data_IF_043826807156
#
_entry.id   IF_043826807156
#
_cell.length_a   1.000
_cell.length_b   1.000
_cell.length_c   1.000
_cell.angle_alpha   90.00
_cell.angle_beta   90.00
_cell.angle_gamma   90.00
#
_symmetry.space_group_name_H-M   'P 1'
#
loop_
_entity.id
_entity.type
_entity.pdbx_description
1 polymer ?
#
# COMPACT_ATOMS: atom_id res chain seq x y z
N UNK A 1 -9.99 18.13 67.40
CA UNK A 1 -10.25 16.84 67.54
C UNK A 1 -9.86 15.60 67.01
N UNK A 2 -8.79 15.31 67.05
CA UNK A 2 -8.92 14.02 67.89
C UNK A 2 -9.10 13.18 66.58
N UNK A 3 -8.25 12.21 66.13
CA UNK A 3 -7.69 10.75 66.41
C UNK A 3 -9.06 9.93 65.47
N UNK A 4 -8.33 8.90 64.62
CA UNK A 4 -7.26 8.24 64.78
C UNK A 4 -6.64 7.96 63.55
N UNK A 5 -5.60 7.49 62.93
CA UNK A 5 -4.36 6.44 62.28
C UNK A 5 -4.81 5.72 62.90
N UNK A 6 -4.88 4.09 62.47
CA UNK A 6 -4.01 2.69 62.91
C UNK A 6 -4.31 1.95 61.63
N UNK A 7 -3.42 1.30 61.30
CA UNK A 7 -2.75 -0.01 60.63
C UNK A 7 -3.54 -0.74 59.70
N UNK A 8 -2.55 -0.41 58.54
CA UNK A 8 -3.02 -1.77 57.45
C UNK A 8 -1.12 -2.12 57.18
N UNK A 9 -0.47 -3.04 58.43
CA UNK A 9 0.10 -3.86 57.97
C UNK A 9 0.01 -4.65 58.88
N UNK A 10 0.11 -6.37 58.23
CA UNK A 10 -0.14 -7.23 58.81
C UNK A 10 1.32 -7.86 59.18
N UNK A 11 1.49 -8.38 60.13
CA UNK A 11 3.15 -8.52 60.65
C UNK A 11 3.02 -10.03 59.89
N UNK A 12 4.21 -10.32 59.30
CA UNK A 12 4.90 -11.73 59.46
C UNK A 12 4.72 -13.05 58.95
N UNK A 13 5.13 -13.34 57.87
CA UNK A 13 4.72 -14.89 56.93
C UNK A 13 5.45 -15.92 58.43
N UNK A 14 4.29 -16.31 58.93
CA UNK A 14 4.30 -17.69 59.24
C UNK A 14 5.35 -18.95 58.45
N UNK A 15 6.31 -19.25 59.29
CA UNK A 15 6.98 -20.63 58.10
C UNK A 15 6.17 -21.53 57.59
N UNK A 16 6.14 -21.18 56.36
CA UNK A 16 5.82 -22.36 55.74
C UNK A 16 6.82 -23.02 54.78
N UNK A 17 6.24 -24.73 55.52
CA UNK A 17 7.31 -25.95 55.36
C UNK A 17 7.75 -26.12 54.15
N UNK A 18 8.92 -25.91 53.65
CA UNK A 18 9.54 -26.50 52.74
C UNK A 18 9.58 -28.02 52.71
N UNK A 19 8.56 -28.65 52.78
CA UNK A 19 8.48 -29.99 52.29
C UNK A 19 7.87 -30.77 50.87
N UNK A 20 7.22 -29.80 50.23
CA UNK A 20 6.61 -30.41 49.08
C UNK A 20 7.99 -30.45 47.60
N UNK A 21 8.45 -29.58 47.79
CA UNK A 21 9.79 -29.11 46.65
C UNK A 21 10.96 -30.77 46.56
N UNK A 22 10.81 -31.43 48.21
CA UNK A 22 11.76 -32.59 47.70
C UNK A 22 11.25 -33.62 47.16
N UNK A 23 10.35 -33.53 47.61
CA UNK A 23 8.98 -34.31 46.94
C UNK A 23 9.20 -35.02 45.42
N UNK A 24 8.84 -33.56 44.65
CA UNK A 24 8.77 -33.06 43.36
C UNK A 24 10.32 -33.56 42.30
N UNK A 25 11.22 -33.14 43.41
CA UNK A 25 12.69 -33.33 43.04
C UNK A 25 13.10 -34.64 42.56
N UNK A 26 12.56 -35.92 43.92
CA UNK A 26 13.09 -36.86 44.18
C UNK A 26 12.11 -37.63 42.79
N UNK A 27 11.05 -37.28 42.54
CA UNK A 27 9.84 -37.89 41.46
C UNK A 27 10.62 -37.86 40.39
N UNK A 28 11.33 -36.73 40.20
CA UNK A 28 11.99 -36.48 38.70
C UNK A 28 13.53 -36.84 38.59
N UNK A 29 14.02 -36.66 39.85
CA UNK A 29 15.50 -37.59 39.92
C UNK A 29 15.21 -39.07 39.49
N UNK A 30 14.16 -39.59 40.17
CA UNK A 30 13.57 -41.70 39.92
C UNK A 30 13.67 -41.08 38.74
N UNK A 31 12.53 -40.50 37.93
CA UNK A 31 12.20 -40.38 36.28
C UNK A 31 13.27 -40.63 35.20
N UNK A 32 14.53 -39.55 35.55
CA UNK A 32 15.68 -39.60 34.91
C UNK A 32 16.84 -40.95 35.05
N UNK A 33 16.77 -41.54 36.46
CA UNK A 33 17.42 -42.54 36.84
C UNK A 33 17.05 -44.21 36.43
N UNK A 34 16.19 -44.40 35.00
CA UNK A 34 16.13 -45.19 34.56
C UNK A 34 17.08 -45.02 33.05
N UNK A 35 17.48 -46.21 32.97
CA UNK A 35 18.54 -46.40 31.87
C UNK A 35 17.83 -46.03 30.19
N UNK A 36 16.65 -47.32 31.00
CA UNK A 36 15.25 -47.07 29.72
C UNK A 36 14.59 -45.30 29.38
N UNK A 37 14.41 -44.21 30.38
CA UNK A 37 13.68 -43.18 30.29
C UNK A 37 14.84 -42.11 29.81
N UNK A 38 16.34 -42.43 30.14
CA UNK A 38 17.64 -41.93 29.61
C UNK A 38 17.53 -42.06 28.10
N UNK A 39 17.08 -43.20 27.72
CA UNK A 39 17.25 -43.79 26.29
C UNK A 39 16.33 -43.16 25.07
N UNK A 40 14.99 -42.82 25.73
CA UNK A 40 13.79 -42.51 25.39
C UNK A 40 13.90 -41.04 24.84
N UNK A 41 14.45 -40.45 25.78
CA UNK A 41 15.30 -38.57 26.16
C UNK A 41 15.91 -38.39 25.15
N UNK A 42 17.13 -39.88 25.09
CA UNK A 42 18.13 -39.32 23.55
C UNK A 42 17.64 -39.20 22.60
N UNK A 43 16.83 -40.47 22.39
CA UNK A 43 16.00 -40.69 20.82
C UNK A 43 15.58 -39.41 20.37
N UNK A 44 14.47 -38.62 21.62
CA UNK A 44 13.93 -37.82 21.57
C UNK A 44 14.33 -36.78 20.94
N UNK A 45 15.63 -36.08 21.88
CA UNK A 45 16.42 -35.64 21.27
C UNK A 45 17.54 -35.26 20.18
N UNK A 46 17.54 -36.11 19.56
CA UNK A 46 17.94 -36.74 18.21
C UNK A 46 17.33 -36.35 17.10
N UNK A 47 15.79 -36.99 17.42
CA UNK A 47 15.14 -36.94 16.35
C UNK A 47 14.47 -35.43 16.79
N UNK A 48 14.47 -34.67 17.55
CA UNK A 48 14.09 -33.13 17.25
C UNK A 48 15.44 -32.31 16.73
N UNK A 49 16.35 -32.87 17.11
CA UNK A 49 17.86 -32.35 16.50
C UNK A 49 17.73 -32.48 14.69
N UNK A 50 17.84 -33.68 14.45
CA UNK A 50 17.20 -34.10 13.27
C UNK A 50 16.13 -33.36 12.59
N UNK A 51 14.77 -33.39 13.09
CA UNK A 51 14.07 -32.53 12.33
C UNK A 51 14.50 -31.41 12.74
N UNK A 52 15.02 -30.57 12.86
CA UNK A 52 15.53 -29.29 13.33
C UNK A 52 16.68 -29.13 11.90
N UNK A 53 16.97 -30.09 11.79
CA UNK A 53 18.18 -29.90 10.96
C UNK A 53 17.67 -29.97 9.23
N UNK A 54 16.74 -31.21 9.30
CA UNK A 54 15.96 -31.11 8.41
C UNK A 54 15.15 -30.15 7.90
N UNK A 55 14.77 -29.35 8.59
CA UNK A 55 13.79 -27.89 8.20
C UNK A 55 14.89 -27.18 8.46
N UNK A 56 15.60 -27.06 9.06
CA UNK A 56 16.83 -25.57 8.06
C UNK A 56 17.40 -25.92 6.72
N UNK A 57 17.46 -27.25 6.79
CA UNK A 57 17.72 -27.97 5.23
C UNK A 57 17.19 -27.12 4.19
N UNK A 58 15.79 -27.95 4.82
CA UNK A 58 14.73 -27.24 3.76
C UNK A 58 14.62 -25.95 3.05
N UNK A 59 14.64 -25.21 4.09
CA UNK A 59 14.48 -23.60 4.64
C UNK A 59 15.63 -22.95 3.75
N UNK A 60 16.73 -23.46 3.84
CA UNK A 60 18.15 -23.30 2.79
C UNK A 60 18.20 -23.48 1.11
N UNK A 61 17.32 -24.93 1.28
CA UNK A 61 17.28 -25.16 -0.21
C UNK A 61 16.15 -24.49 -0.90
N UNK A 62 15.08 -24.08 -0.09
CA UNK A 62 13.96 -23.53 -0.66
C UNK A 62 14.90 -22.43 -0.74
N UNK A 63 15.28 -21.45 0.19
CA UNK A 63 15.72 -20.50 -0.11
C UNK A 63 16.89 -20.22 -1.29
N UNK A 64 17.46 -21.31 -1.68
CA UNK A 64 18.56 -21.61 -2.87
C UNK A 64 17.83 -21.50 -3.93
N UNK A 65 16.67 -22.48 -4.64
CA UNK A 65 15.45 -22.31 -5.27
C UNK A 65 15.14 -21.35 -5.61
N UNK A 66 14.66 -20.25 -4.61
CA UNK A 66 13.83 -18.90 -4.99
C UNK A 66 15.04 -18.24 -5.41
N UNK A 67 16.47 -18.05 -4.79
CA UNK A 67 17.25 -17.09 -5.03
C UNK A 67 17.67 -17.65 -6.41
N UNK A 68 18.07 -18.51 -7.02
CA UNK A 68 18.13 -19.13 -8.38
C UNK A 68 17.28 -18.72 -9.09
N UNK A 69 16.13 -18.42 -9.26
CA UNK A 69 14.93 -17.38 -10.12
C UNK A 69 15.37 -15.64 -9.70
N UNK A 70 15.73 -15.54 -8.58
CA UNK A 70 16.06 -13.93 -9.03
C UNK A 70 17.82 -13.68 -9.19
N UNK A 71 18.56 -14.51 -9.40
CA UNK A 71 20.10 -14.48 -9.61
C UNK A 71 20.66 -14.71 -11.10
N UNK A 72 19.87 -15.34 -11.78
CA UNK A 72 20.99 -15.25 -13.13
C UNK A 72 21.04 -14.13 -13.62
N UNK A 73 22.60 -14.31 -13.87
CA UNK A 73 22.99 -13.02 -15.18
C UNK A 73 21.60 -12.49 -16.35
N UNK A 74 20.54 -13.47 -16.31
CA UNK A 74 19.53 -12.27 -17.89
C UNK A 74 18.77 -11.95 -17.05
N UNK A 75 18.43 -11.91 -15.30
CA UNK A 75 17.64 -11.52 -14.44
C UNK A 75 18.31 -9.91 -14.31
N UNK A 76 19.74 -10.00 -13.88
CA UNK A 76 20.28 -8.88 -13.60
C UNK A 76 20.39 -7.92 -14.84
N UNK A 77 20.62 -8.90 -16.32
CA UNK A 77 20.96 -7.73 -17.32
C UNK A 77 19.24 -7.02 -17.44
N UNK A 78 18.19 -7.15 -17.69
CA UNK A 78 17.03 -6.97 -17.49
C UNK A 78 16.77 -5.88 -16.66
N UNK A 79 16.98 -5.91 -15.31
CA UNK A 79 17.20 -4.94 -14.07
C UNK A 79 17.75 -3.79 -15.05
N UNK A 80 19.05 -3.61 -15.19
CA UNK A 80 20.15 -2.85 -15.52
C UNK A 80 19.67 -2.31 -16.52
N UNK A 81 19.37 -2.74 -17.49
CA UNK A 81 18.78 -2.52 -19.20
C UNK A 81 17.28 -1.42 -18.71
N UNK A 82 16.85 -1.98 -17.38
CA UNK A 82 15.85 -1.24 -17.40
C UNK A 82 15.93 0.04 -16.64
N UNK A 83 16.55 -0.19 -15.37
CA UNK A 83 17.07 1.18 -14.77
C UNK A 83 17.93 2.24 -15.35
N UNK A 84 18.85 1.73 -16.10
CA UNK A 84 19.09 2.92 -17.20
C UNK A 84 18.38 4.21 -17.50
N UNK A 85 18.98 5.03 -16.95
CA UNK A 85 18.35 5.99 -17.94
C UNK A 85 19.00 6.81 -19.50
N UNK A 86 17.67 6.89 -20.23
CA UNK A 86 18.02 7.21 -21.67
C UNK A 86 17.96 8.56 -21.88
N UNK A 87 18.14 9.52 -21.10
CA UNK A 87 18.39 10.86 -21.31
C UNK A 87 20.10 10.86 -21.76
N UNK A 88 20.47 12.05 -22.26
CA UNK A 88 22.41 12.03 -22.82
C UNK A 88 22.72 13.22 -21.76
N UNK A 89 23.83 12.52 -21.57
CA UNK A 89 24.71 13.41 -20.12
C UNK A 89 24.56 14.68 -21.16
N UNK A 90 24.41 15.66 -20.17
CA UNK A 90 24.74 17.56 -20.62
C UNK A 90 22.97 17.67 -21.29
N UNK A 91 22.18 16.85 -21.17
CA UNK A 91 20.85 17.28 -21.55
C UNK A 91 20.36 18.64 -20.60
N UNK A 92 19.68 19.57 -20.79
CA UNK A 92 18.96 20.42 -20.29
C UNK A 92 17.99 20.30 -18.73
N UNK A 93 17.35 19.17 -18.95
CA UNK A 93 16.75 18.60 -17.59
C UNK A 93 17.77 17.85 -16.81
N UNK A 94 18.88 18.16 -16.89
CA UNK A 94 19.96 17.37 -16.20
C UNK A 94 20.34 15.94 -16.64
N UNK A 95 20.32 14.92 -15.35
CA UNK A 95 21.01 13.77 -15.42
C UNK A 95 19.87 13.01 -15.17
N UNK A 96 19.35 12.02 -15.83
CA UNK A 96 18.22 11.07 -15.70
C UNK A 96 18.67 10.48 -13.91
N UNK A 97 17.02 9.85 -13.79
CA UNK A 97 17.20 9.06 -12.82
C UNK A 97 17.18 7.72 -12.99
N UNK A 98 17.68 6.71 -11.24
CA UNK A 98 17.17 5.48 -12.01
C UNK A 98 16.10 5.32 -10.58
N UNK A 99 15.16 5.05 -10.87
CA UNK A 99 13.91 5.09 -10.42
C UNK A 99 13.43 3.32 -9.53
N UNK A 100 13.11 2.60 -8.41
CA UNK A 100 12.44 1.82 -8.09
C UNK A 100 11.16 1.99 -7.83
N UNK A 101 10.52 1.27 -8.11
CA UNK A 101 8.67 1.95 -7.94
C UNK A 101 7.97 0.33 -7.65
N UNK A 102 7.96 0.51 -6.46
CA UNK A 102 6.89 -0.23 -5.68
C UNK A 102 5.25 -0.37 -5.81
N UNK A 103 4.82 -1.23 -6.27
CA UNK A 103 3.37 -1.75 -6.39
C UNK A 103 3.34 -0.91 -8.10
N UNK A 104 4.12 -1.47 -9.42
CA UNK A 104 4.17 -0.79 -10.49
C UNK A 104 3.19 -1.62 -11.06
N UNK A 105 2.66 -2.45 -10.78
CA UNK A 105 1.27 -2.85 -11.82
C UNK A 105 0.05 -2.08 -11.00
N UNK A 106 -0.02 -1.46 -10.01
CA UNK A 106 -0.90 -0.68 -9.16
C UNK A 106 -1.72 0.41 -10.18
N UNK A 107 -2.42 0.88 -9.97
CA UNK A 107 -2.88 2.04 -10.78
C UNK A 107 -1.82 3.33 -10.83
N UNK A 108 -1.98 3.52 -9.81
CA UNK A 108 -0.94 5.21 -9.72
C UNK A 108 0.68 4.59 -10.38
N UNK A 109 1.18 3.46 -9.89
CA UNK A 109 2.42 3.12 -10.04
C UNK A 109 2.74 2.51 -11.63
N UNK A 110 1.63 1.54 -12.40
CA UNK A 110 1.44 1.95 -13.95
C UNK A 110 1.85 3.69 -14.48
N UNK A 111 1.11 4.11 -13.99
CA UNK A 111 1.06 5.53 -14.88
C UNK A 111 2.43 6.61 -14.56
N UNK A 112 2.98 6.67 -13.36
CA UNK A 112 4.17 7.14 -12.72
C UNK A 112 5.38 6.39 -13.40
N UNK A 113 5.20 4.99 -13.65
CA UNK A 113 6.36 4.07 -14.21
C UNK A 113 6.60 4.93 -15.97
N UNK A 114 5.30 4.78 -16.41
CA UNK A 114 4.81 5.40 -17.94
C UNK A 114 5.68 6.88 -17.64
N UNK A 115 5.02 7.65 -17.06
CA UNK A 115 5.88 9.17 -16.89
C UNK A 115 6.80 9.47 -16.58
N UNK A 116 7.77 8.70 -16.10
CA UNK A 116 9.57 8.75 -15.71
C UNK A 116 10.02 7.89 -16.77
N UNK A 117 9.10 7.02 -17.67
CA UNK A 117 10.04 6.43 -18.54
C UNK A 117 9.97 7.18 -19.81
N UNK A 118 8.83 7.97 -19.99
CA UNK A 118 8.64 8.94 -20.95
C UNK A 118 9.69 10.46 -20.87
N UNK A 119 9.85 10.61 -19.66
CA UNK A 119 10.89 11.95 -19.18
C UNK A 119 12.64 11.61 -19.46
N UNK A 120 12.65 10.19 -19.74
CA UNK A 120 14.06 9.37 -20.07
C UNK A 120 14.81 8.84 -18.63
N UNK A 121 13.95 8.77 -17.85
CA UNK A 121 14.28 8.21 -16.71
C UNK A 121 14.59 6.20 -16.73
N UNK A 122 15.20 6.13 -15.65
CA UNK A 122 15.39 4.29 -16.02
C UNK A 122 14.57 4.03 -14.76
N UNK A 123 13.52 2.81 -14.85
CA UNK A 123 12.37 2.67 -14.22
C UNK A 123 12.60 1.13 -13.56
N UNK A 124 12.46 0.75 -12.72
CA UNK A 124 12.38 -1.15 -12.45
C UNK A 124 11.35 -1.04 -11.33
N UNK A 125 10.26 -1.79 -11.84
CA UNK A 125 9.10 -2.10 -10.79
C UNK A 125 9.26 -3.40 -9.91
N UNK A 126 8.38 -3.54 -8.64
CA UNK A 126 8.06 -4.64 -7.96
C UNK A 126 6.70 -4.60 -7.76
N UNK A 127 5.93 -5.33 -7.70
CA UNK A 127 4.44 -5.94 -7.29
C UNK A 127 4.45 -7.14 -7.18
N UNK A 128 3.78 -7.72 -6.13
CA UNK A 128 3.23 -9.16 -5.81
C UNK A 128 1.82 -9.65 -6.13
N UNK A 129 1.38 -8.90 -7.06
CA UNK A 129 0.25 -8.98 -8.31
C UNK A 129 -1.31 -10.15 -7.13
N UNK A 130 -0.84 -8.99 -5.82
CA UNK A 130 -2.11 -10.04 -4.91
C UNK A 130 -3.54 -9.73 -5.80
N UNK A 131 -4.41 -11.28 -5.28
CA UNK A 131 -5.47 -10.91 -5.60
C UNK A 131 -6.63 -9.80 -4.64
N UNK A 132 -6.23 -9.00 -4.49
CA UNK A 132 -7.23 -8.23 -4.03
C UNK A 132 -8.50 -7.76 -5.03
N UNK A 133 -8.15 -7.90 -6.16
CA UNK A 133 -9.23 -7.33 -7.45
C UNK A 133 -8.48 -8.65 -8.35
N UNK A 134 -8.81 -8.94 -9.67
CA UNK A 134 -8.56 -9.57 -10.68
C UNK A 134 -7.24 -9.01 -10.71
N UNK A 135 -5.73 -10.62 -11.06
CA UNK A 135 -4.87 -9.72 -11.32
C UNK A 135 -4.64 -9.83 -12.63
N UNK A 136 -5.72 -10.25 -13.40
CA UNK A 136 -5.82 -10.03 -15.04
C UNK A 136 -5.02 -8.93 -15.38
N UNK A 137 -5.87 -7.75 -14.49
CA UNK A 137 -5.59 -6.15 -15.04
C UNK A 137 -4.13 -5.37 -14.52
N UNK A 138 -3.78 -6.29 -13.38
CA UNK A 138 -2.29 -6.05 -13.04
C UNK A 138 -1.38 -7.31 -14.14
N UNK A 139 -1.71 -7.93 -14.61
CA UNK A 139 -0.98 -8.75 -15.61
C UNK A 139 -1.02 -7.66 -16.96
N UNK A 140 -2.29 -7.23 -17.12
CA UNK A 140 -2.26 -6.04 -18.21
C UNK A 140 -1.10 -4.79 -18.45
N UNK A 141 -1.45 -4.00 -17.06
CA UNK A 141 -0.65 -3.40 -16.84
C UNK A 141 0.54 -3.63 -17.34
N UNK A 142 1.31 -4.86 -16.13
CA UNK A 142 2.30 -5.45 -16.37
C UNK A 142 3.20 -5.34 -18.00
N UNK A 143 2.42 -5.69 -18.85
CA UNK A 143 2.33 -5.94 -20.52
C UNK A 143 2.90 -4.37 -21.19
N UNK A 144 1.68 -3.57 -20.14
CA UNK A 144 2.47 -2.12 -21.10
C UNK A 144 3.37 -1.78 -20.96
N UNK A 145 3.68 -2.02 -19.58
CA UNK A 145 5.21 -1.48 -18.79
C UNK A 145 5.98 -1.99 -19.25
N UNK A 146 6.01 -2.99 -19.84
CA UNK A 146 7.18 -3.88 -20.53
C UNK A 146 6.89 -3.64 -22.06
N UNK A 147 5.99 -3.30 -22.78
CA UNK A 147 6.45 -2.63 -23.87
C UNK A 147 6.70 -1.54 -24.13
N UNK A 148 6.87 -0.24 -23.14
CA UNK A 148 7.54 1.00 -23.32
C UNK A 148 9.26 0.66 -22.15
N UNK A 149 9.34 -0.54 -22.61
CA UNK A 149 10.97 -0.98 -21.26
C UNK A 149 10.83 -0.65 -20.24
N UNK A 150 9.86 -1.02 -19.21
CA UNK A 150 9.91 -1.04 -17.66
C UNK A 150 9.66 -2.68 -17.31
N UNK A 151 10.71 -3.23 -17.20
CA UNK A 151 10.78 -4.42 -16.45
C UNK A 151 9.89 -4.23 -14.67
N UNK A 152 9.31 -5.07 -14.67
CA UNK A 152 8.68 -5.10 -13.36
C UNK A 152 8.95 -6.80 -12.45
N UNK A 153 9.74 -6.60 -11.69
CA UNK A 153 9.74 -8.24 -10.92
C UNK A 153 8.57 -8.16 -10.10
N UNK A 154 8.06 -9.54 -9.92
CA UNK A 154 7.23 -10.26 -9.78
C UNK A 154 7.74 -10.35 -8.03
N UNK A 155 7.28 -9.63 -7.09
CA UNK A 155 7.98 -10.22 -5.57
C UNK A 155 7.05 -9.05 -4.58
N UNK A 156 6.90 -9.67 -3.35
CA UNK A 156 6.84 -8.82 -2.34
C UNK A 156 7.53 -7.87 -1.86
N UNK A 157 7.23 -6.74 -1.59
CA UNK A 157 7.93 -5.00 -0.32
C UNK A 157 8.42 -5.48 1.17
N UNK A 158 7.95 -6.54 1.58
CA UNK A 158 8.50 -7.88 2.75
C UNK A 158 9.80 -8.61 2.59
N UNK A 159 9.90 -8.56 1.27
CA UNK A 159 11.03 -9.75 0.64
C UNK A 159 12.28 -8.71 0.84
N UNK A 160 12.93 -8.75 2.28
CA UNK A 160 14.39 -7.89 2.74
C UNK A 160 15.49 -8.56 1.55
N UNK A 161 15.13 -9.65 1.54
CA UNK A 161 16.70 -10.04 0.34
C UNK A 161 16.51 -10.05 -1.16
N UNK A 162 15.09 -10.24 -1.76
CA UNK A 162 14.95 -9.27 -2.53
C UNK A 162 15.19 -7.73 -2.97
N UNK A 163 14.70 -7.00 -1.97
CA UNK A 163 15.41 -5.38 -2.06
C UNK A 163 16.75 -5.44 -1.73
N UNK A 164 16.92 -5.41 -0.78
CA UNK A 164 18.79 -6.23 -0.46
C UNK A 164 19.61 -6.18 -2.15
N UNK A 165 19.03 -7.39 -2.64
CA UNK A 165 19.29 -7.88 -4.24
C UNK A 165 18.83 -6.90 -5.18
N UNK A 166 18.25 -5.99 -5.03
CA UNK A 166 17.92 -5.06 -6.44
C UNK A 166 18.73 -3.88 -6.00
N UNK A 167 18.97 -3.35 -4.51
CA UNK A 167 20.09 -2.47 -4.59
C UNK A 167 21.11 -2.81 -4.62
N UNK A 168 21.71 -3.93 -4.66
CA UNK A 168 23.31 -4.17 -5.04
C UNK A 168 23.19 -4.54 -6.67
N UNK A 169 21.91 -4.98 -7.35
CA UNK A 169 22.02 -4.87 -9.09
C UNK A 169 21.99 -3.58 -9.68
N UNK A 170 21.81 -2.17 -8.42
CA UNK A 170 21.39 -1.21 -9.11
C UNK A 170 21.30 -0.11 -8.44
N UNK A 171 22.53 1.12 -8.31
CA UNK A 171 22.24 1.85 -7.33
C UNK A 171 21.23 3.15 -7.64
N UNK A 172 19.88 2.73 -6.88
CA UNK A 172 18.44 3.44 -7.69
C UNK A 172 18.81 5.06 -6.64
N UNK A 173 19.04 6.05 -7.47
CA UNK A 173 18.96 7.60 -7.05
C UNK A 173 17.40 7.63 -6.13
N UNK A 174 16.17 6.87 -6.48
CA UNK A 174 14.91 7.35 -6.36
C UNK A 174 13.96 5.92 -6.10
N UNK A 175 13.16 6.21 -5.02
CA UNK A 175 12.15 5.07 -4.19
C UNK A 175 11.04 5.94 -4.71
N UNK A 176 9.94 5.52 -5.55
CA UNK A 176 8.58 5.78 -5.46
C UNK A 176 7.96 4.71 -4.91
N UNK A 177 7.22 4.72 -3.48
CA UNK A 177 6.66 3.71 -3.15
C UNK A 177 5.36 3.86 -3.10
N UNK A 178 4.25 3.07 -3.55
CA UNK A 178 3.12 3.09 -4.48
C UNK A 178 2.36 1.56 -4.00
N UNK A 179 3.07 0.66 -3.38
CA UNK A 179 2.89 -0.56 -2.81
C UNK A 179 2.29 -0.60 -1.15
N UNK A 180 0.65 -0.72 -1.34
CA UNK A 180 0.33 -0.47 -0.28
C UNK A 180 -1.79 -1.54 -0.60
N UNK A 181 -2.05 -1.74 0.76
CA UNK A 181 -3.26 -2.07 0.44
C UNK A 181 -4.05 -1.14 0.76
N UNK A 182 -4.70 -0.55 -0.21
CA UNK A 182 -5.64 0.16 -0.01
C UNK A 182 -7.44 0.04 -0.29
N UNK A 183 -8.45 0.79 -0.05
CA UNK A 183 -9.77 0.75 0.77
C UNK A 183 -9.71 0.21 1.84
N UNK A 184 -10.53 1.23 2.17
CA UNK A 184 -11.12 1.15 3.23
C UNK A 184 -11.90 0.84 4.33
N UNK A 185 -13.27 -0.20 3.24
CA UNK A 185 -13.73 -0.93 3.68
C UNK A 185 -13.32 -2.72 3.74
N UNK A 186 -12.19 -2.92 2.31
CA UNK A 186 -11.49 -4.20 2.84
C UNK A 186 -10.99 -4.31 4.39
N UNK A 187 -10.09 -3.38 4.77
CA UNK A 187 -9.85 -3.38 5.73
C UNK A 187 -10.85 -4.39 7.32
N UNK A 188 -11.75 -4.21 7.22
CA UNK A 188 -12.90 -4.87 8.03
C UNK A 188 -12.65 -6.07 7.75
N UNK A 189 -12.89 -7.08 6.59
CA UNK A 189 -12.50 -8.16 6.15
C UNK A 189 -11.20 -8.91 6.23
N UNK A 190 -10.21 -8.19 5.94
CA UNK A 190 -8.89 -8.64 5.74
C UNK A 190 -7.57 -7.75 6.37
N UNK A 191 -7.85 -7.27 7.86
CA UNK A 191 -7.05 -6.31 8.65
C UNK A 191 -5.68 -6.60 8.58
N UNK A 192 -5.30 -8.02 8.84
CA UNK A 192 -4.08 -8.49 8.18
C UNK A 192 -3.17 -8.02 7.54
N UNK A 193 -4.06 -8.40 5.84
CA UNK A 193 -3.16 -7.69 4.88
C UNK A 193 -2.78 -5.89 4.92
N UNK A 194 -3.40 -4.94 5.42
CA UNK A 194 -3.09 -3.87 5.78
C UNK A 194 -1.84 -3.67 7.14
N UNK A 195 -1.64 -4.21 7.93
CA UNK A 195 -0.50 -4.18 8.29
C UNK A 195 0.61 -4.89 7.71
N UNK A 196 0.46 -6.04 7.23
CA UNK A 196 1.40 -6.86 6.41
C UNK A 196 1.93 -5.96 5.24
N UNK A 197 1.18 -5.30 4.33
CA UNK A 197 1.74 -4.61 3.06
C UNK A 197 2.23 -2.68 3.69
N UNK A 198 1.26 -2.12 4.84
CA UNK A 198 1.51 -0.85 5.32
C UNK A 198 2.39 -0.32 5.74
N UNK A 199 2.44 -1.19 7.23
CA UNK A 199 3.74 -1.25 8.09
C UNK A 199 4.73 -2.01 8.03
N UNK A 200 4.62 -3.51 7.63
CA UNK A 200 6.08 -4.47 7.76
C UNK A 200 6.52 -3.99 6.60
N UNK A 201 5.69 -3.98 5.49
CA UNK A 201 6.60 -3.62 3.80
C UNK A 201 7.26 -2.35 3.69
N UNK A 202 6.32 -1.24 4.57
CA UNK A 202 7.04 -0.09 4.57
C UNK A 202 8.66 0.13 4.76
N UNK A 203 8.59 -0.76 6.55
CA UNK A 203 9.78 -0.55 7.34
C UNK A 203 10.76 -1.30 6.78
N UNK A 204 10.40 -2.69 6.39
CA UNK A 204 10.92 -4.05 5.55
C UNK A 204 11.97 -2.59 3.53
N UNK A 205 11.30 -1.72 3.39
CA UNK A 205 11.83 -1.34 2.15
C UNK A 205 12.80 0.30 3.10
N UNK A 206 12.45 0.53 3.64
CA UNK A 206 13.12 1.82 4.55
C UNK A 206 14.31 1.37 5.03
N UNK A 207 14.34 0.29 5.61
CA UNK A 207 15.78 -0.48 6.02
C UNK A 207 16.64 -0.79 4.67
N UNK A 208 16.29 -1.60 3.77
CA UNK A 208 16.89 -1.51 2.45
C UNK A 208 17.38 -0.19 1.49
N UNK A 209 16.94 1.11 2.02
CA UNK A 209 16.79 2.27 1.49
C UNK A 209 18.17 3.18 2.46
N UNK A 210 18.11 2.30 4.01
CA UNK A 210 18.79 3.16 4.70
C UNK A 210 20.14 2.65 4.89
N UNK A 211 20.38 1.06 4.27
CA UNK A 211 21.66 0.31 4.09
C UNK A 211 22.33 0.66 2.27
N UNK A 212 21.20 1.26 1.88
CA UNK A 212 22.31 1.77 0.57
C UNK A 212 23.02 2.67 0.29
N UNK A 213 24.24 2.61 -0.39
CA UNK A 213 25.29 3.50 -1.00
C UNK A 213 25.06 3.93 -2.41
N UNK A 214 24.89 5.35 -2.89
CA UNK A 214 24.15 5.85 -2.07
C UNK A 214 22.61 5.84 -1.41
N UNK A 215 22.10 6.57 -0.66
CA UNK A 215 20.89 6.76 0.01
C UNK A 215 19.87 7.32 -0.95
N UNK A 216 18.79 6.84 -1.62
CA UNK A 216 18.19 6.99 -2.37
C UNK A 216 16.96 8.32 -1.86
N UNK A 217 16.72 8.66 -2.65
CA UNK A 217 15.40 9.82 -2.21
C UNK A 217 14.05 9.12 -2.28
N UNK A 218 13.24 9.45 -1.18
CA UNK A 218 11.82 8.41 -1.24
C UNK A 218 10.76 9.33 -1.39
N UNK A 219 9.87 8.69 -2.25
CA UNK A 219 8.40 9.24 -2.21
C UNK A 219 7.48 8.13 -1.76
N UNK A 220 6.52 8.77 -0.90
CA UNK A 220 5.82 7.41 -1.04
C UNK A 220 4.40 8.22 -0.85
N UNK A 221 3.32 7.15 -1.16
CA UNK A 221 1.70 7.03 -1.16
C UNK A 221 1.10 7.27 0.49
N UNK A 222 1.07 8.07 0.95
CA UNK A 222 -0.07 8.64 1.95
C UNK A 222 -1.84 8.70 2.03
N UNK A 223 -2.55 9.22 2.25
CA UNK A 223 -3.65 9.93 2.13
C UNK A 223 -4.62 10.41 2.49
N UNK A 224 -5.75 11.05 1.95
CA UNK A 224 -6.56 11.75 2.47
C UNK A 224 -6.97 11.26 3.88
N UNK A 225 -7.10 9.48 3.53
CA UNK A 225 -7.84 9.23 4.90
C UNK A 225 -7.32 9.14 6.09
N UNK A 226 -5.93 9.98 5.89
CA UNK A 226 -5.58 9.85 7.53
C UNK A 226 -6.26 11.58 8.46
N UNK A 227 -6.80 12.34 7.32
CA UNK A 227 -7.90 13.32 8.13
C UNK A 227 -9.04 12.56 8.49
N UNK A 228 -9.46 11.72 8.65
CA UNK A 228 -10.14 10.62 9.17
C UNK A 228 -11.11 11.23 9.77
N UNK A 229 -11.98 11.74 11.32
CA UNK A 229 -13.13 12.36 11.49
C UNK A 229 -13.08 14.05 11.58
N UNK A 230 -11.67 14.42 10.84
CA UNK A 230 -11.53 15.71 10.91
C UNK A 230 -12.91 16.88 10.17
N UNK A 231 -13.58 17.38 10.47
CA UNK A 231 -14.93 18.32 10.26
C UNK A 231 -15.07 19.47 9.23
N UNK A 232 -13.11 20.02 9.40
CA UNK A 232 -13.05 21.05 8.76
C UNK A 232 -12.56 20.70 7.86
N UNK A 233 -12.98 21.60 6.60
CA UNK A 233 -12.58 21.58 4.74
C UNK A 233 -12.38 22.72 4.71
N UNK A 234 -11.55 23.21 3.59
CA UNK A 234 -10.79 22.15 2.94
C UNK A 234 -9.33 21.46 3.90
N UNK A 235 -9.31 20.53 3.85
CA UNK A 235 -8.27 19.56 4.77
C UNK A 235 -7.04 20.11 3.99
N UNK A 236 -6.17 20.87 5.23
CA UNK A 236 -4.97 21.05 4.97
C UNK A 236 -3.74 20.25 5.78
N UNK A 237 -2.44 20.31 5.08
CA UNK A 237 -1.30 19.45 6.12
C UNK A 237 -1.40 20.04 7.58
N UNK A 238 -1.55 21.05 7.80
CA UNK A 238 -1.54 21.26 9.30
C UNK A 238 -2.58 21.74 10.01
N UNK A 239 -3.65 20.67 9.42
CA UNK A 239 -4.94 19.95 10.03
C UNK A 239 -4.71 18.69 10.85
N UNK A 240 -5.15 18.54 11.91
CA UNK A 240 -5.31 16.91 12.94
C UNK A 240 -5.73 16.07 12.03
N UNK A 241 -4.75 14.74 12.41
CA UNK A 241 -4.96 14.07 11.72
C UNK A 241 -4.36 12.73 12.95
N UNK A 242 -5.09 12.46 13.79
CA UNK A 242 -5.03 11.61 15.14
C UNK A 242 -6.36 11.36 15.61
N UNK A 243 -7.41 11.33 14.17
CA UNK A 243 -8.51 10.56 14.96
C UNK A 243 -9.19 9.82 13.42
N UNK A 244 -8.09 8.69 12.73
CA UNK A 244 -8.14 7.73 12.14
C UNK A 244 -9.65 7.21 11.51
N UNK A 245 -10.75 6.94 10.64
CA UNK A 245 -11.80 6.63 10.24
C UNK A 245 -11.74 5.10 10.42
N UNK A 246 -10.46 4.60 9.63
CA UNK A 246 -10.81 3.09 9.41
C UNK A 246 -9.06 2.59 10.04
N UNK A 247 -8.91 1.19 10.14
CA UNK A 247 -7.71 0.75 10.08
C UNK A 247 -7.19 0.98 8.71
N UNK A 248 -6.70 1.19 7.63
CA UNK A 248 -6.58 1.87 6.25
C UNK A 248 -6.02 3.07 6.46
N UNK A 249 -6.93 4.14 7.50
CA UNK A 249 -6.58 5.64 7.32
C UNK A 249 -5.23 5.60 8.58
N UNK A 250 -5.67 4.50 9.65
CA UNK A 250 -4.63 4.44 11.05
C UNK A 250 -3.55 4.05 10.32
N UNK A 251 -3.35 2.95 9.52
CA UNK A 251 -2.16 2.33 8.68
C UNK A 251 -1.17 3.46 7.73
N UNK A 252 -1.71 4.19 7.12
CA UNK A 252 -1.33 5.26 6.11
C UNK A 252 -0.75 6.59 7.46
N UNK A 253 -1.29 6.65 8.74
CA UNK A 253 -0.98 7.53 9.55
C UNK A 253 0.43 6.96 10.17
N UNK A 254 0.16 6.01 10.63
CA UNK A 254 1.38 5.13 11.28
C UNK A 254 2.51 5.20 10.27
N UNK A 255 2.58 5.09 8.60
CA UNK A 255 3.68 5.44 7.84
C UNK A 255 4.38 6.75 7.80
N UNK A 256 3.35 8.01 8.54
CA UNK A 256 3.77 9.34 8.13
C UNK A 256 4.98 9.21 9.54
N UNK A 257 4.50 8.77 10.50
CA UNK A 257 5.26 8.73 12.14
C UNK A 257 6.78 8.12 11.46
N UNK A 258 6.29 6.40 10.84
CA UNK A 258 7.71 5.58 10.71
C UNK A 258 8.22 6.41 9.65
N UNK A 259 7.95 7.51 8.87
CA UNK A 259 8.72 8.12 7.67
C UNK A 259 9.50 9.30 8.34
N UNK A 260 9.10 9.63 9.54
CA UNK A 260 9.14 10.92 10.22
C UNK A 260 10.51 10.57 11.11
N UNK A 261 10.64 9.67 11.60
CA UNK A 261 11.40 8.32 12.39
C UNK A 261 12.54 8.28 11.63
N UNK A 262 12.34 8.16 10.45
CA UNK A 262 13.94 7.33 9.58
C UNK A 262 13.83 8.86 8.98
N UNK A 263 13.72 9.50 8.51
CA UNK A 263 14.42 10.74 8.59
C UNK A 263 15.39 11.47 9.12
N UNK A 264 14.44 11.69 10.81
CA UNK A 264 14.88 12.22 11.71
C UNK A 264 16.53 11.06 11.92
N UNK A 265 16.49 10.20 12.78
CA UNK A 265 17.25 8.95 13.15
C UNK A 265 18.58 8.67 11.80
N UNK A 266 18.38 8.56 10.75
CA UNK A 266 18.72 7.69 9.55
C UNK A 266 19.31 8.97 8.22
N UNK A 267 18.82 10.07 8.53
CA UNK A 267 18.98 11.38 7.23
C UNK A 267 18.28 11.12 6.24
N UNK A 268 17.56 9.86 6.07
CA UNK A 268 16.69 9.24 4.96
C UNK A 268 15.63 10.81 3.95
N UNK A 269 16.33 11.43 2.82
CA UNK A 269 15.72 11.66 2.38
C UNK A 269 14.19 11.88 1.95
N UNK A 270 12.66 11.66 2.23
CA UNK A 270 11.52 11.09 2.34
C UNK A 270 10.51 12.45 2.04
N UNK A 271 9.51 11.62 1.51
CA UNK A 271 8.42 12.93 0.89
C UNK A 271 6.95 12.01 0.79
N UNK A 272 6.29 12.18 1.52
CA UNK A 272 4.42 11.80 1.71
C UNK A 272 4.21 12.52 1.01
N UNK A 273 2.62 11.41 0.16
CA UNK A 273 2.02 12.72 -0.76
C UNK A 273 0.81 11.99 -0.36
N UNK A 274 -0.30 12.99 0.10
CA UNK A 274 -1.85 12.34 0.64
C UNK A 274 -2.21 12.74 -0.43
N UNK A 275 -2.50 11.30 -1.67
CA UNK A 275 -3.75 11.52 -2.34
C UNK A 275 -4.73 11.66 -1.85
N UNK A 276 -6.24 12.33 -2.48
CA UNK A 276 -7.42 12.51 -2.52
C UNK A 276 -7.92 11.66 -3.45
N UNK A 277 -9.28 11.44 -4.11
CA UNK A 277 -9.76 10.50 -4.67
C UNK A 277 -9.04 10.38 -6.40
N UNK A 278 -8.14 9.54 -6.47
CA UNK A 278 -7.34 9.77 -7.83
C UNK A 278 -8.48 8.39 -8.38
N UNK A 279 -8.59 9.17 -10.29
CA UNK A 279 -9.36 8.28 -10.89
C UNK A 279 -9.00 8.57 -12.43
N UNK A 280 -9.17 7.40 -13.37
CA UNK A 280 -8.91 7.70 -14.74
C UNK A 280 -8.59 6.09 -15.50
N UNK A 281 -8.08 6.42 -16.51
CA UNK A 281 -7.88 5.28 -17.29
C UNK A 281 -7.37 4.13 -16.16
N UNK A 282 -6.84 2.41 -16.45
CA UNK A 282 -6.43 1.41 -15.56
C UNK A 282 -6.78 1.91 -14.58
N UNK A 283 -7.91 2.32 -13.98
CA UNK A 283 -8.02 2.46 -12.73
C UNK A 283 -8.39 1.24 -12.19
N UNK A 284 -8.97 1.64 -10.72
CA UNK A 284 -8.94 0.29 -9.68
C UNK A 284 -10.07 -0.22 -9.54
N UNK A 285 -10.74 -1.40 -9.49
CA UNK A 285 -11.94 -2.01 -9.84
C UNK A 285 -12.78 -1.93 -8.65
N UNK A 286 -12.11 -1.52 -7.50
CA UNK A 286 -13.20 -1.72 -6.50
C UNK A 286 -13.70 0.24 -5.96
N UNK A 287 -12.92 0.97 -6.71
CA UNK A 287 -13.53 2.77 -6.72
C UNK A 287 -14.79 2.62 -7.35
N UNK A 288 -15.87 3.61 -7.00
CA UNK A 288 -17.15 3.94 -7.33
C UNK A 288 -17.22 4.20 -8.57
N UNK A 289 -16.19 5.41 -9.78
CA UNK A 289 -16.48 4.94 -10.67
C UNK A 289 -15.82 4.10 -11.76
N UNK A 290 -15.95 3.08 -11.37
CA UNK A 290 -15.36 2.21 -12.00
C UNK A 290 -15.81 0.92 -11.93
N UNK A 291 -17.01 0.73 -10.58
CA UNK A 291 -18.17 -0.03 -10.42
C UNK A 291 -19.30 0.26 -10.60
N UNK A 292 -19.14 1.34 -10.84
CA UNK A 292 -20.80 2.13 -11.59
C UNK A 292 -20.64 1.92 -12.87
N UNK A 293 -19.30 2.46 -13.84
CA UNK A 293 -19.21 1.77 -15.25
C UNK A 293 -19.45 0.26 -15.02
N UNK A 294 -19.03 -0.38 -14.59
CA UNK A 294 -19.23 -1.74 -14.65
C UNK A 294 -20.87 -2.35 -14.82
N UNK A 295 -21.38 -1.84 -13.78
CA UNK A 295 -22.89 -2.38 -13.60
C UNK A 295 -23.79 -1.38 -14.22
N UNK A 296 -23.82 0.04 -14.80
CA UNK A 296 -24.67 0.52 -15.67
C UNK A 296 -24.25 -0.24 -17.00
N UNK A 297 -23.27 -0.33 -17.50
CA UNK A 297 -23.11 -1.51 -18.67
C UNK A 297 -23.48 -2.45 -18.67
N UNK A 298 -23.68 -3.21 -17.39
CA UNK A 298 -24.44 -4.78 -16.98
C UNK A 298 -26.29 -4.95 -16.94
N UNK A 299 -26.61 -3.77 -16.31
CA UNK A 299 -27.93 -2.96 -16.62
C UNK A 299 -28.51 -3.85 -15.04
N UNK A 300 -27.24 -4.08 -13.59
CA UNK A 300 -27.35 -3.84 -12.16
C UNK A 300 -27.46 -3.13 -12.06
N UNK A 301 -28.14 -2.97 -10.61
CA UNK A 301 -28.31 -1.49 -9.64
C UNK A 301 -26.71 -1.12 -9.34
N UNK A 302 -26.80 -0.13 -8.94
CA UNK A 302 -25.78 1.13 -8.39
C UNK A 302 -26.21 1.61 -7.18
N UNK A 303 -25.28 1.20 -5.70
CA UNK A 303 -25.52 1.56 -4.56
C UNK A 303 -24.72 3.10 -4.76
N UNK A 304 -25.82 3.87 -4.41
CA UNK A 304 -25.51 5.33 -3.98
C UNK A 304 -25.70 5.46 -2.31
N UNK A 305 -24.70 5.55 -1.61
CA UNK A 305 -24.95 6.20 -0.48
C UNK A 305 -25.06 7.69 -0.13
N UNK A 306 -25.90 7.97 1.07
CA UNK A 306 -25.90 9.03 1.83
C UNK A 306 -25.78 9.31 3.03
N UNK A 307 -25.29 10.57 3.53
CA UNK A 307 -24.94 10.95 4.86
C UNK A 307 -26.67 10.81 5.30
N UNK A 308 -26.09 11.18 7.27
CA UNK A 308 -26.90 11.10 8.00
C UNK A 308 -27.76 12.56 6.99
N UNK A 309 -29.31 12.57 7.71
CA UNK A 309 -30.05 13.50 6.61
C UNK A 309 -30.49 13.83 5.53
N UNK A 310 -29.99 12.59 4.76
CA UNK A 310 -30.09 12.45 3.11
C UNK A 310 -29.06 13.45 2.82
N UNK A 311 -28.05 14.10 3.43
CA UNK A 311 -26.95 14.48 2.84
C UNK A 311 -25.91 13.95 2.06
N UNK A 312 -25.85 14.37 0.31
CA UNK A 312 -25.22 13.68 -0.60
C UNK A 312 -23.65 13.28 -0.70
N UNK A 313 -23.29 12.81 -0.25
CA UNK A 313 -21.62 12.37 -0.17
C UNK A 313 -21.04 12.92 -1.62
N UNK A 314 -19.58 13.48 -1.16
CA UNK A 314 -18.82 14.50 -1.98
C UNK A 314 -17.65 13.93 -1.78
N UNK A 315 -16.77 14.37 -3.08
CA UNK A 315 -15.26 13.80 -3.13
C UNK A 315 -14.60 14.58 -4.01
N UNK A 316 -13.47 14.75 -3.19
CA UNK A 316 -12.63 15.14 -4.35
C UNK A 316 -11.91 14.39 -5.32
N UNK A 317 -12.45 14.65 -6.23
CA UNK A 317 -11.36 13.53 -7.61
C UNK A 317 -10.69 14.30 -8.51
N UNK A 318 -9.54 13.48 -8.25
CA UNK A 318 -8.31 14.60 -8.83
C UNK A 318 -7.74 13.01 -10.27
N UNK A 319 -8.03 13.71 -11.56
CA UNK A 319 -7.42 12.89 -12.55
C UNK A 319 -5.77 12.38 -12.59
N UNK A 320 -5.73 11.11 -13.11
CA UNK A 320 -4.52 10.38 -12.43
C UNK A 320 -3.29 11.39 -12.83
N UNK A 321 -3.39 11.81 -14.55
CA UNK A 321 -2.27 12.65 -15.11
C UNK A 321 -1.88 13.83 -14.38
N UNK A 322 -2.62 14.37 -13.41
CA UNK A 322 -2.46 15.65 -12.62
C UNK A 322 -1.61 15.13 -10.93
N UNK A 323 -1.44 13.79 -11.08
CA UNK A 323 -0.97 13.50 -9.70
C UNK A 323 0.43 13.20 -10.33
N UNK A 324 0.63 12.96 -11.43
CA UNK A 324 2.41 12.67 -11.35
C UNK A 324 3.17 13.70 -11.74
N UNK A 325 2.73 14.75 -11.17
CA UNK A 325 3.44 16.54 -11.47
C UNK A 325 4.43 16.72 -10.72
N UNK A 326 4.57 15.95 -9.10
CA UNK A 326 5.44 16.31 -7.94
C UNK A 326 6.26 16.04 -7.03
N UNK A 327 7.40 16.62 -6.14
CA UNK A 327 7.78 16.12 -5.53
C UNK A 327 8.47 17.61 -4.64
N UNK A 328 8.97 17.46 -3.24
CA UNK A 328 8.99 16.80 -2.40
C UNK A 328 8.23 17.14 -1.02
N UNK A 329 8.13 16.80 0.57
CA UNK A 329 7.26 16.90 1.86
C UNK A 329 6.29 16.31 1.50
N UNK A 330 5.34 16.49 2.96
CA UNK A 330 3.80 16.18 2.76
C UNK A 330 3.34 16.69 1.86
N UNK A 331 2.10 16.48 1.20
CA UNK A 331 1.84 17.81 0.43
C UNK A 331 0.21 16.59 0.17
N UNK A 332 -1.19 17.78 0.30
CA UNK A 332 -2.03 17.48 -0.47
C UNK A 332 -2.15 17.41 -1.84
N UNK A 333 -2.42 15.97 -2.57
CA UNK A 333 -2.61 15.77 -3.81
C UNK A 333 -3.92 15.94 -4.43
N UNK A 334 -5.28 16.53 -4.38
CA UNK A 334 -6.30 16.86 -5.03
C UNK A 334 -6.79 18.08 -5.70
N UNK A 335 -7.80 17.90 -6.36
CA UNK A 335 -8.48 19.13 -7.68
C UNK A 335 -8.91 20.30 -6.98
N UNK A 336 -8.84 20.40 -5.78
CA UNK A 336 -10.23 21.58 -4.96
C UNK A 336 -11.43 21.12 -5.27
N UNK A 337 -12.05 20.56 -6.47
CA UNK A 337 -13.38 20.54 -6.90
C UNK A 337 -13.89 19.56 -5.97
N UNK A 338 -15.02 19.39 -4.77
CA UNK A 338 -15.49 18.17 -4.61
C UNK A 338 -16.52 17.94 -4.91
N UNK A 339 -17.05 17.15 -5.78
CA UNK A 339 -18.04 16.51 -6.86
C UNK A 339 -19.04 15.59 -5.73
N UNK A 340 -20.53 15.88 -5.95
CA UNK A 340 -21.47 14.99 -5.14
C UNK A 340 -21.37 13.47 -5.87
N UNK A 341 -21.46 12.58 -5.11
CA UNK A 341 -21.97 10.76 -5.72
C UNK A 341 -22.84 10.87 -6.88
N UNK A 342 -24.14 11.33 -6.57
CA UNK A 342 -25.02 12.01 -8.04
C UNK A 342 -24.74 12.53 -8.77
N UNK A 343 -23.77 13.13 -9.10
CA UNK A 343 -23.40 14.44 -9.94
C UNK A 343 -22.07 13.27 -10.68
N UNK A 344 -21.27 12.91 -9.92
CA UNK A 344 -20.77 11.72 -10.73
C UNK A 344 -21.50 10.64 -11.84
N UNK A 345 -22.24 10.23 -10.95
CA UNK A 345 -23.30 9.02 -11.99
C UNK A 345 -23.90 9.96 -12.74
N UNK A 346 -24.29 11.29 -12.74
CA UNK A 346 -24.72 11.72 -14.28
C UNK A 346 -23.67 12.29 -15.02
N UNK A 347 -22.57 12.10 -14.60
CA UNK A 347 -21.90 12.54 -15.82
C UNK A 347 -21.44 10.83 -16.28
N UNK A 348 -21.28 9.41 -15.82
CA UNK A 348 -21.20 8.32 -16.18
C UNK A 348 -22.40 8.26 -17.07
N UNK A 349 -23.86 8.35 -16.80
CA UNK A 349 -24.29 8.53 -17.48
C UNK A 349 -24.66 8.94 -18.51
N UNK A 350 -24.09 10.39 -19.00
CA UNK A 350 -24.18 11.36 -19.89
C UNK A 350 -22.95 10.27 -20.76
N UNK A 351 -22.05 10.08 -20.60
CA UNK A 351 -20.65 9.56 -21.39
C UNK A 351 -21.13 7.88 -22.04
N UNK A 352 -21.87 7.18 -21.15
CA UNK A 352 -22.20 5.91 -21.32
C UNK A 352 -23.58 5.83 -22.50
N UNK A 353 -24.32 6.63 -22.10
CA UNK A 353 -25.98 6.74 -22.78
C UNK A 353 -26.63 5.98 -22.15
N UNK A 354 -25.93 5.44 -20.89
CA UNK A 354 -27.41 4.47 -20.24
C UNK A 354 -27.42 5.05 -19.08
N UNK A 355 -29.07 5.11 -18.63
CA UNK A 355 -29.21 5.43 -17.17
C UNK A 355 -29.25 4.18 -16.06
N UNK A 356 -28.97 4.99 -15.02
CA UNK A 356 -28.51 4.12 -13.97
C UNK A 356 -29.91 3.45 -13.05
N UNK A 357 -29.47 1.93 -12.73
CA UNK A 357 -30.48 1.56 -11.75
C UNK A 357 -30.04 2.01 -10.45
N UNK A 358 -30.47 3.16 -9.72
CA UNK A 358 -30.02 3.47 -8.61
C UNK A 358 -30.85 3.06 -7.30
N UNK A 359 -30.07 2.47 -6.43
CA UNK A 359 -30.44 1.68 -5.27
C UNK A 359 -30.28 2.73 -3.66
N UNK A 360 -30.45 3.74 -3.02
CA UNK A 360 -29.75 4.89 -2.68
C UNK A 360 -30.39 4.37 -1.67
N UNK A 361 -29.48 4.33 -0.28
CA UNK A 361 -29.20 4.03 1.08
C UNK A 361 -28.55 4.59 2.06
N UNK A 362 -28.61 4.96 3.37
CA UNK A 362 -28.19 5.37 4.16
C UNK A 362 -26.52 4.51 4.42
N UNK A 363 -25.26 5.87 4.43
CA UNK A 363 -24.18 5.48 4.96
C UNK A 363 -23.76 4.17 5.77
N UNK A 364 -23.35 3.29 5.84
CA UNK A 364 -23.02 2.53 7.00
C UNK A 364 -21.79 2.56 7.79
N UNK A 365 -21.40 2.65 9.20
CA UNK A 365 -20.19 3.03 10.11
C UNK A 365 -19.26 2.32 9.30
N UNK A 366 -18.99 1.92 8.18
CA UNK A 366 -18.08 1.67 7.57
C UNK A 366 -16.44 2.40 7.08
N UNK A 367 -15.98 3.39 8.15
CA UNK A 367 -14.60 3.57 7.75
C UNK A 367 -14.98 5.12 6.72
N UNK A 368 -15.67 4.66 5.85
CA UNK A 368 -15.88 6.02 5.27
C UNK A 368 -16.35 7.24 6.13
N UNK A 369 -16.17 8.11 4.85
CA UNK A 369 -16.50 9.79 5.17
C UNK A 369 -17.32 10.70 4.45
N UNK A 370 -18.05 11.56 4.96
CA UNK A 370 -19.19 11.72 4.09
C UNK A 370 -18.59 12.93 3.34
N UNK A 371 -17.17 13.16 3.15
CA UNK A 371 -16.78 14.83 2.52
C UNK A 371 -15.12 14.64 2.35
N UNK A 372 -15.02 15.06 1.66
CA UNK A 372 -13.17 15.51 1.52
C UNK A 372 -12.85 16.12 -0.05
N UNK A 373 -12.36 17.24 1.20
CA UNK A 373 -11.99 18.45 -0.12
C UNK A 373 -10.17 18.96 0.23
N UNK A 374 -9.87 18.77 -0.47
CA UNK A 374 -8.06 19.08 -0.53
C UNK A 374 -8.01 20.87 -0.40
N UNK A 375 -7.28 21.28 0.40
CA UNK A 375 -6.25 22.73 0.05
C UNK A 375 -5.18 22.47 -0.49
N UNK A 376 -4.70 22.37 -1.82
CA UNK A 376 -3.54 22.17 -2.27
C UNK A 376 -2.35 23.21 -2.18
N UNK A 377 -2.62 24.65 -1.60
CA UNK A 377 -1.96 25.63 -1.23
C UNK A 377 -0.45 25.47 -0.95
N UNK A 378 -0.38 24.55 -0.21
CA UNK A 378 1.49 24.11 0.02
C UNK A 378 1.93 23.46 -1.39
N UNK A 379 1.52 22.31 -1.83
CA UNK A 379 2.18 21.72 -3.00
C UNK A 379 1.85 22.83 -4.07
N UNK A 380 1.03 23.53 -4.17
CA UNK A 380 0.84 24.64 -5.59
C UNK A 380 2.10 25.23 -5.34
N UNK A 381 2.34 26.21 -4.17
CA UNK A 381 3.70 26.71 -3.51
C UNK A 381 5.17 26.40 -4.05
N UNK A 382 5.41 25.12 -3.49
CA UNK A 382 6.20 24.22 -3.18
C UNK A 382 6.61 23.48 -4.27
N UNK A 383 5.99 23.00 -5.15
CA UNK A 383 6.08 22.23 -5.95
C UNK A 383 5.34 22.48 -7.88
N UNK A 384 4.45 23.88 -7.56
CA UNK A 384 3.93 24.20 -8.65
C UNK A 384 3.22 23.28 -9.12
N UNK A 385 2.09 22.59 -8.25
CA UNK A 385 1.24 21.63 -8.41
C UNK A 385 -0.11 22.69 -9.27
N UNK A 386 -0.65 22.15 -9.91
CA UNK A 386 -1.85 22.67 -10.66
C UNK A 386 -2.53 21.37 -10.88
N UNK A 387 -4.25 20.97 -10.80
CA UNK A 387 -4.76 20.08 -11.42
C UNK A 387 -5.18 20.59 -12.39
N UNK A 388 -5.71 20.02 -13.81
CA UNK A 388 -6.03 21.11 -14.97
C UNK A 388 -7.15 20.24 -15.29
N UNK A 389 -7.33 18.82 -15.08
CA UNK A 389 -8.67 17.98 -15.70
C UNK A 389 -9.38 17.82 -14.63
N UNK A 390 -10.80 18.50 -15.26
CA UNK A 390 -11.86 18.55 -14.98
C UNK A 390 -12.40 17.65 -15.10
N UNK A 391 -13.44 17.10 -14.21
CA UNK A 391 -14.15 15.55 -14.07
C UNK A 391 -14.86 14.86 -15.04
N UNK A 392 -15.79 15.53 -16.03
CA UNK A 392 -16.27 15.27 -16.63
C UNK A 392 -15.26 14.80 -18.05
N UNK A 393 -14.32 15.87 -17.96
CA UNK A 393 -13.26 15.27 -19.28
C UNK A 393 -12.59 14.28 -18.93
N UNK A 394 -12.47 13.91 -17.39
CA UNK A 394 -11.13 12.63 -16.70
C UNK A 394 -12.04 11.46 -17.38
N UNK A 395 -13.49 11.90 -16.96
CA UNK A 395 -14.60 10.40 -16.79
C UNK A 395 -14.68 10.30 -18.04
N UNK A 396 -14.75 10.72 -19.54
CA UNK A 396 -14.88 10.80 -20.61
C UNK A 396 -13.64 9.50 -21.11
N UNK A 397 -12.01 10.29 -20.74
CA UNK A 397 -11.27 9.38 -21.04
C UNK A 397 -11.34 8.28 -20.44
N UNK A 398 -11.69 7.69 -18.95
CA UNK A 398 -11.95 6.74 -18.61
C UNK A 398 -12.82 5.85 -18.94
N UNK A 399 -13.83 6.31 -19.45
CA UNK A 399 -15.22 5.67 -19.78
C UNK A 399 -14.66 4.99 -21.62
N UNK A 400 -14.19 5.80 -22.51
CA UNK A 400 -13.35 5.62 -23.77
C UNK A 400 -12.63 4.51 -23.32
N UNK A 401 -11.99 4.73 -22.06
CA UNK A 401 -10.29 3.57 -21.92
C UNK A 401 -11.56 1.98 -21.77
N UNK A 402 -12.21 2.01 -20.89
CA UNK A 402 -13.01 1.30 -20.03
C UNK A 402 -14.22 0.36 -21.59
N UNK A 403 -14.47 0.97 -22.48
CA UNK A 403 -15.41 0.62 -23.40
C UNK A 403 -14.50 -0.46 -24.34
N UNK A 404 -13.47 0.30 -24.81
CA UNK A 404 -11.78 -0.29 -25.56
C UNK A 404 -11.52 -1.64 -24.80
N UNK A 405 -10.85 -1.76 -23.51
CA UNK A 405 -10.53 -2.34 -22.58
C UNK A 405 -11.57 -3.62 -22.87
N UNK A 406 -12.77 -3.60 -21.99
CA UNK A 406 -13.49 -4.91 -22.04
C UNK A 406 -14.00 -5.14 -23.50
N UNK A 407 -14.15 -4.50 -24.80
CA UNK A 407 -14.63 -4.95 -25.59
C UNK A 407 -15.72 -4.53 -25.76
N UNK A 408 -16.40 -3.91 -25.19
CA UNK A 408 -18.01 -3.38 -25.62
C UNK A 408 -17.83 -2.25 -26.56
N UNK A 409 -18.47 -2.61 -27.80
CA UNK A 409 -18.34 -2.09 -28.87
C UNK A 409 -20.05 -1.24 -28.61
N UNK A 410 -20.18 -0.34 -29.69
CA UNK A 410 -21.29 0.11 -30.02
C UNK A 410 -22.07 -0.48 -31.18
N UNK A 411 -23.66 -1.05 -30.27
CA UNK A 411 -23.98 -1.72 -31.11
C UNK A 411 -23.83 -3.25 -30.35
N UNK A 412 -23.19 -3.60 -29.73
CA UNK A 412 -22.92 -5.39 -29.36
C UNK A 412 -24.00 -5.52 -27.73
N UNK A 413 -24.87 -5.94 -27.72
CA UNK A 413 -25.22 -6.67 -25.89
C UNK A 413 -24.42 -7.49 -26.46
N UNK A 414 -23.70 -7.98 -25.23
CA UNK A 414 -23.06 -9.09 -24.74
C UNK A 414 -22.05 -9.97 -25.31
N UNK A 415 -21.20 -9.94 -25.73
CA UNK A 415 -20.42 -11.77 -24.99
C UNK A 415 -18.97 -11.87 -24.69
N UNK A 416 -18.84 -11.57 -23.12
CA UNK A 416 -17.83 -12.36 -22.87
C UNK A 416 -18.24 -12.04 -20.85
N UNK A 417 -18.12 -13.50 -20.43
CA UNK A 417 -18.56 -14.10 -19.01
C UNK A 417 -17.30 -14.02 -18.38
#
# INVERSE_FOLDING_TARGET
>A
MRVLEEDLFPSTPGKVKIERAGAMNRQLHRCFASTSTMFLWALFLVAMTASYLSFQSFVDTSSKYFAASWGGLHWERQIRASAAPRRPPGSAAGAGMSVLVTGAAGFVGTHCSLALRKRGDGVVGVDNFNAYYDPSLKKARRALLASHGVFVVEGDINDGRLLAKLFDVVPFTHVLHLAAQAGVRYAMENPASYVHSNIAGLVTLLEACKDADPQPAIVWASSSSVYGLNDKVPFSERDRTDQPASLYAATKKAGEEITHTYNHIYGLSITGLRFFTVYGPWGRPDMAYFSFTRNILQGKPITVYRGKDHVDLARDFTYIDDIVQGLPWIFNLGNTSPVTVPNLVSILEKHLRVKAKKHVIEMPGNGDVPFTHANISLAREQLGYKPTTNLDVGLKKFVKWYLSYYGYTRGSKNSRQ
#
